data_IF_987960231632
#
_entry.id   IF_987960231632
#
_cell.length_a   1.000
_cell.length_b   1.000
_cell.length_c   1.000
_cell.angle_alpha   90.00
_cell.angle_beta   90.00
_cell.angle_gamma   90.00
#
_symmetry.space_group_name_H-M   'P 1'
#
loop_
_entity.id
_entity.type
_entity.pdbx_description
1 polymer ?
#
# COMPACT_ATOMS: atom_id res chain seq x y z
N UNK A 1 28.97 -1.30 -12.18
CA UNK A 1 28.95 0.42 -12.27
C UNK A 1 27.84 1.18 -11.44
N UNK A 2 28.45 2.26 -10.52
CA UNK A 2 27.45 3.11 -9.72
C UNK A 2 26.58 3.63 -9.86
N UNK A 3 25.52 3.47 -10.22
CA UNK A 3 24.43 4.33 -10.57
C UNK A 3 23.76 5.14 -9.41
N UNK A 4 24.04 5.94 -9.40
CA UNK A 4 24.26 6.82 -8.22
C UNK A 4 22.90 7.40 -8.40
N UNK A 5 21.58 6.92 -6.67
CA UNK A 5 20.36 7.04 -6.43
C UNK A 5 20.01 8.70 -6.86
N UNK A 6 20.72 9.64 -6.46
CA UNK A 6 20.81 10.69 -6.66
C UNK A 6 20.43 11.30 -8.78
N UNK A 7 21.28 10.73 -9.56
CA UNK A 7 20.69 10.64 -10.83
C UNK A 7 19.18 10.25 -11.79
N UNK A 8 18.77 9.63 -10.52
CA UNK A 8 17.46 8.95 -10.84
C UNK A 8 16.33 10.21 -10.84
N UNK A 9 16.63 10.72 -9.09
CA UNK A 9 15.86 11.65 -8.76
C UNK A 9 15.42 12.53 -9.58
N UNK A 10 16.95 12.90 -10.13
CA UNK A 10 16.78 14.45 -10.70
C UNK A 10 16.25 14.04 -12.23
N UNK A 11 16.42 12.89 -12.46
CA UNK A 11 15.33 12.52 -14.05
C UNK A 11 14.09 12.38 -13.81
N UNK A 12 13.44 12.26 -12.82
CA UNK A 12 11.79 11.94 -12.69
C UNK A 12 11.84 13.57 -12.38
N UNK A 13 12.47 14.51 -11.39
CA UNK A 13 12.21 16.02 -11.25
C UNK A 13 12.08 16.27 -13.27
N UNK A 14 13.20 16.35 -13.65
CA UNK A 14 13.20 17.02 -15.54
C UNK A 14 11.85 16.48 -16.25
N UNK A 15 11.20 15.34 -15.85
CA UNK A 15 9.72 14.64 -16.37
C UNK A 15 8.84 15.43 -15.93
N UNK A 16 9.25 16.26 -14.73
CA UNK A 16 8.01 17.15 -14.27
C UNK A 16 7.62 16.72 -12.34
N UNK A 17 7.83 15.19 -12.35
CA UNK A 17 7.30 14.72 -10.76
C UNK A 17 8.03 16.06 -9.88
N UNK A 18 6.85 15.81 -8.90
CA UNK A 18 7.84 16.76 -8.01
C UNK A 18 8.45 15.87 -6.96
N UNK A 19 9.66 16.38 -6.17
CA UNK A 19 10.55 15.75 -5.49
C UNK A 19 10.30 15.07 -4.38
N UNK A 20 9.35 15.46 -3.70
CA UNK A 20 8.66 15.09 -2.63
C UNK A 20 7.92 13.86 -3.26
N UNK A 21 7.64 13.49 -4.54
CA UNK A 21 6.78 12.14 -4.61
C UNK A 21 8.01 11.27 -5.16
N UNK A 22 9.26 11.53 -5.26
CA UNK A 22 9.94 10.65 -6.17
C UNK A 22 10.73 9.77 -4.57
N UNK A 23 11.01 8.71 -4.34
CA UNK A 23 11.18 7.88 -3.52
C UNK A 23 12.23 7.32 -3.85
N UNK A 24 13.16 6.64 -3.18
CA UNK A 24 14.81 5.73 -3.32
C UNK A 24 14.08 4.26 -2.61
N UNK A 25 14.77 3.29 -2.95
CA UNK A 25 14.20 2.30 -2.48
C UNK A 25 13.02 2.06 -2.18
N UNK A 26 11.93 2.30 -2.64
CA UNK A 26 10.75 2.11 -2.33
C UNK A 26 10.26 0.73 -2.21
N UNK A 27 9.33 0.34 -1.35
CA UNK A 27 9.14 -0.98 -0.71
C UNK A 27 7.37 -0.92 -0.98
N UNK A 28 6.96 -2.25 -1.19
CA UNK A 28 5.67 -2.61 -1.71
C UNK A 28 5.72 -3.42 -1.50
N UNK A 29 4.13 -4.34 -0.85
CA UNK A 29 3.58 -5.61 -0.99
C UNK A 29 3.48 -5.87 -2.29
N UNK A 30 3.92 -7.16 -2.51
CA UNK A 30 3.78 -7.93 -3.81
C UNK A 30 2.44 -8.80 -3.65
N UNK A 31 1.16 -7.72 -3.70
CA UNK A 31 -0.25 -8.07 -3.19
C UNK A 31 -0.83 -9.64 -4.18
N UNK A 32 -0.32 -9.54 -5.37
CA UNK A 32 -0.46 -10.56 -6.88
C UNK A 32 0.08 -11.83 -6.71
N UNK A 33 0.84 -11.90 -5.37
CA UNK A 33 1.82 -12.84 -5.25
C UNK A 33 1.09 -13.98 -3.68
N UNK A 34 1.01 -15.16 -3.87
CA UNK A 34 0.55 -15.67 -2.36
C UNK A 34 0.59 -15.01 -1.23
N UNK A 35 2.32 -15.48 -1.57
CA UNK A 35 3.23 -15.15 -0.43
C UNK A 35 3.05 -13.83 -0.08
N UNK A 36 2.59 -12.92 -0.91
CA UNK A 36 2.78 -11.30 -0.88
C UNK A 36 4.26 -10.70 -0.39
N UNK A 37 5.25 -11.13 -0.85
CA UNK A 37 6.59 -10.45 -0.30
C UNK A 37 6.83 -8.77 -0.57
N UNK A 38 7.20 -8.70 0.46
CA UNK A 38 7.86 -6.83 0.22
C UNK A 38 8.68 -6.98 -0.25
N UNK A 39 8.45 -6.15 -1.75
CA UNK A 39 9.66 -5.92 -3.27
C UNK A 39 9.90 -4.78 -2.67
N UNK A 40 11.26 -4.37 -3.34
CA UNK A 40 12.22 -2.70 -3.19
C UNK A 40 12.05 -2.96 -5.22
N UNK A 41 11.87 -1.29 -5.54
CA UNK A 41 12.16 -0.37 -6.25
C UNK A 41 13.04 0.24 -6.14
N UNK A 42 14.58 0.69 -7.19
CA UNK A 42 15.46 1.38 -7.18
C UNK A 42 15.28 2.64 -6.92
N UNK A 43 14.12 3.07 -7.59
CA UNK A 43 13.16 3.93 -7.39
C UNK A 43 11.84 4.10 -7.59
N UNK A 44 10.32 5.20 -7.61
CA UNK A 44 9.68 5.02 -7.95
C UNK A 44 9.45 6.53 -7.62
N UNK A 45 8.55 6.81 -8.56
CA UNK A 45 7.86 8.56 -8.93
C UNK A 45 6.17 8.37 -9.15
N UNK A 46 5.61 9.26 -7.89
CA UNK A 46 4.36 9.56 -8.13
C UNK A 46 3.85 10.32 -8.69
N UNK A 47 2.55 10.68 -8.92
CA UNK A 47 1.94 12.14 -9.58
C UNK A 47 1.01 13.16 -8.54
N UNK A 48 1.23 11.89 -7.51
CA UNK A 48 0.25 13.00 -5.98
C UNK A 48 1.02 11.92 -4.77
N UNK A 49 0.61 12.68 -3.83
CA UNK A 49 0.03 11.93 -2.46
C UNK A 49 -1.31 11.19 -2.54
N UNK A 50 -1.34 10.37 -1.37
CA UNK A 50 -0.39 9.67 -0.97
C UNK A 50 0.25 8.59 -1.96
N UNK A 51 1.63 8.14 -1.65
CA UNK A 51 2.25 7.29 -2.03
C UNK A 51 1.62 5.65 -2.30
N UNK A 52 0.61 5.36 -3.76
CA UNK A 52 -0.05 4.12 -3.50
C UNK A 52 -0.19 3.52 -4.85
N UNK A 53 -0.65 2.28 -5.14
CA UNK A 53 -0.59 1.84 -6.52
C UNK A 53 -1.37 2.63 -7.55
N UNK A 54 -2.49 3.25 -7.20
CA UNK A 54 -3.17 3.75 -7.74
C UNK A 54 -2.41 5.75 -8.68
N UNK A 55 -1.50 6.18 -7.12
CA UNK A 55 -0.46 7.43 -7.95
C UNK A 55 0.81 6.80 -8.09
N UNK A 56 1.05 5.68 -8.82
CA UNK A 56 2.29 5.25 -9.03
C UNK A 56 2.34 5.77 -10.65
N UNK A 57 3.34 6.06 -10.97
CA UNK A 57 3.68 6.63 -12.41
C UNK A 57 4.86 5.98 -12.66
N UNK A 58 5.83 5.77 -12.53
CA UNK A 58 6.91 5.57 -13.04
C UNK A 58 8.07 4.74 -11.96
N UNK A 59 9.05 3.55 -11.99
CA UNK A 59 9.72 2.45 -11.47
C UNK A 59 10.55 1.68 -11.96
N UNK A 60 11.86 2.35 -11.54
CA UNK A 60 13.12 1.73 -11.37
C UNK A 60 13.45 0.40 -10.82
N UNK A 61 13.87 -0.75 -12.02
CA UNK A 61 14.25 -1.85 -10.92
C UNK A 61 15.34 -2.60 -11.57
N UNK A 62 16.01 -3.14 -10.70
CA UNK A 62 17.19 -3.93 -11.29
C UNK A 62 16.63 -5.52 -11.24
N UNK A 63 17.47 -5.90 -12.19
CA UNK A 63 16.89 -7.73 -12.44
C UNK A 63 18.24 -8.36 -10.98
N UNK A 64 17.23 -9.33 -10.46
CA UNK A 64 18.47 -9.89 -9.86
C UNK A 64 19.21 -11.08 -10.49
N UNK A 65 20.38 -11.25 -9.74
CA UNK A 65 21.14 -12.53 -10.74
C UNK A 65 20.14 -14.10 -11.10
N UNK A 66 19.31 -14.05 -10.69
CA UNK A 66 17.97 -15.39 -10.65
C UNK A 66 17.16 -15.61 -11.39
N UNK A 67 16.56 -13.80 -11.98
CA UNK A 67 15.15 -13.47 -12.58
C UNK A 67 15.76 -13.34 -13.51
N UNK A 68 14.53 -13.23 -14.45
CA UNK A 68 15.28 -12.27 -15.92
C UNK A 68 14.21 -11.09 -15.90
N UNK A 69 14.20 -10.46 -16.86
CA UNK A 69 13.84 -9.04 -17.04
C UNK A 69 12.21 -9.00 -17.14
N UNK A 70 11.68 -10.43 -17.60
CA UNK A 70 10.16 -10.26 -17.71
C UNK A 70 9.58 -10.85 -16.13
N UNK A 71 10.30 -11.69 -15.29
CA UNK A 71 10.28 -12.36 -14.20
C UNK A 71 10.18 -11.14 -12.88
N UNK A 72 11.46 -10.17 -13.37
CA UNK A 72 11.11 -8.79 -12.55
C UNK A 72 10.23 -7.95 -12.21
N UNK A 73 10.13 -7.79 -13.85
CA UNK A 73 8.71 -7.22 -14.26
C UNK A 73 7.21 -7.48 -13.97
N UNK A 74 6.79 -8.60 -14.24
CA UNK A 74 5.72 -9.28 -13.29
C UNK A 74 5.59 -9.43 -12.11
N UNK A 75 6.76 -9.29 -11.41
CA UNK A 75 6.89 -9.28 -9.58
C UNK A 75 6.53 -8.33 -9.10
N UNK A 76 6.62 -7.12 -10.06
CA UNK A 76 6.48 -5.37 -9.56
C UNK A 76 5.38 -4.84 -9.91
N UNK A 77 4.54 -5.78 -10.55
CA UNK A 77 3.09 -5.35 -10.98
C UNK A 77 2.68 -4.59 -9.78
N UNK A 78 2.40 -5.04 -8.64
CA UNK A 78 1.86 -4.78 -7.98
C UNK A 78 2.13 -3.00 -7.02
N UNK A 79 3.33 -2.47 -7.56
CA UNK A 79 3.43 -1.36 -7.58
C UNK A 79 2.67 -0.49 -8.46
N UNK A 80 2.00 -0.95 -9.18
CA UNK A 80 1.09 -0.12 -10.27
C UNK A 80 1.63 0.95 -11.37
N UNK A 81 2.58 0.90 -11.07
CA UNK A 81 3.21 2.10 -11.52
C UNK A 81 3.31 1.22 -13.53
N UNK A 82 2.59 1.92 -14.41
CA UNK A 82 2.23 1.77 -16.20
C UNK A 82 3.53 1.82 -17.09
N UNK A 83 4.70 2.30 -16.10
CA UNK A 83 6.58 2.23 -16.81
C UNK A 83 7.12 1.26 -15.89
N UNK A 84 8.07 0.87 -15.97
CA UNK A 84 9.24 0.53 -15.38
C UNK A 84 10.44 0.18 -16.54
N UNK A 85 11.27 1.13 -15.94
CA UNK A 85 12.72 0.35 -16.66
C UNK A 85 13.44 -0.37 -15.49
N UNK A 86 13.83 -1.38 -16.79
CA UNK A 86 14.15 -2.39 -16.46
C UNK A 86 15.97 -2.38 -16.51
N UNK A 87 16.52 -2.87 -15.71
CA UNK A 87 18.00 -2.62 -16.05
C UNK A 87 18.69 -4.03 -15.44
N UNK A 88 19.46 -5.05 -16.69
CA UNK A 88 19.72 -6.24 -16.50
C UNK A 88 21.47 -6.01 -16.96
N UNK A 89 22.09 -5.83 -15.93
CA UNK A 89 23.57 -5.61 -16.58
C UNK A 89 23.65 -4.48 -17.22
N UNK A 90 24.31 -4.61 -18.37
CA UNK A 90 24.50 -3.48 -18.72
C UNK A 90 23.29 -3.02 -20.52
N UNK A 91 22.38 -3.51 -20.14
CA UNK A 91 21.10 -3.13 -20.76
C UNK A 91 20.30 -2.28 -19.80
N UNK A 92 19.38 -1.75 -20.49
CA UNK A 92 18.07 -1.10 -19.60
C UNK A 92 17.12 -1.13 -20.81
N UNK A 93 15.90 -1.40 -19.89
CA UNK A 93 14.71 -1.63 -20.96
C UNK A 93 13.56 -1.11 -20.25
N UNK A 94 12.20 -0.55 -21.35
CA UNK A 94 11.12 0.04 -20.85
C UNK A 94 10.35 -0.87 -20.75
N UNK A 95 9.40 -1.20 -19.86
CA UNK A 95 8.10 -2.48 -19.79
C UNK A 95 6.93 -1.46 -19.46
N UNK A 96 5.83 -2.48 -20.13
CA UNK A 96 4.63 -1.67 -19.51
C UNK A 96 3.87 -3.07 -19.55
N UNK A 97 2.54 -2.95 -18.94
CA UNK A 97 1.06 -4.02 -18.92
C UNK A 97 0.30 -3.59 -20.07
N UNK A 98 0.17 -4.69 -20.76
CA UNK A 98 -0.68 -5.17 -21.40
C UNK A 98 -2.07 -6.05 -21.56
N UNK A 99 -2.46 -6.02 -22.41
CA UNK A 99 -3.41 -7.41 -22.02
C UNK A 99 -3.13 -8.73 -22.21
N UNK A 100 -1.97 -8.35 -22.83
CA UNK A 100 -0.85 -9.68 -23.17
C UNK A 100 0.07 -9.69 -21.76
N UNK A 101 0.27 -8.81 -20.99
CA UNK A 101 0.98 -9.41 -19.54
C UNK A 101 2.12 -8.16 -19.85
N UNK A 102 3.11 -8.64 -19.23
CA UNK A 102 4.55 -7.83 -19.16
C UNK A 102 5.46 -7.12 -20.63
N UNK A 103 5.34 -6.21 -21.35
CA UNK A 103 5.41 -6.36 -22.70
C UNK A 103 6.91 -4.88 -22.75
N UNK A 104 8.14 -5.21 -23.77
CA UNK A 104 8.84 -4.57 -23.40
C UNK A 104 8.73 -3.28 -24.90
N UNK A 105 8.59 -2.20 -24.50
CA UNK A 105 8.56 -0.92 -25.21
C UNK A 105 9.78 -0.49 -25.95
N UNK A 106 11.06 -0.55 -25.44
CA UNK A 106 12.20 -0.28 -26.23
C UNK A 106 13.25 -0.65 -25.17
N UNK A 107 14.36 -0.19 -25.57
CA UNK A 107 15.74 -0.73 -24.60
C UNK A 107 17.04 0.48 -25.01
N UNK A 108 17.81 0.55 -24.12
CA UNK A 108 19.36 1.20 -23.95
C UNK A 108 20.25 0.50 -23.54
N UNK A 109 21.68 1.11 -23.34
CA UNK A 109 22.78 0.92 -23.05
C UNK A 109 21.97 1.27 -21.28
N UNK A 110 22.52 0.82 -20.13
CA UNK A 110 22.04 0.42 -18.94
C UNK A 110 22.95 1.93 -18.44
N UNK A 111 23.96 2.63 -18.75
CA UNK A 111 24.17 3.82 -19.04
C UNK A 111 24.07 5.17 -19.43
N UNK A 112 22.56 4.63 -20.40
CA UNK A 112 22.15 5.58 -20.71
C UNK A 112 20.51 5.83 -20.99
N UNK A 113 20.16 4.87 -19.73
CA UNK A 113 18.38 4.41 -19.50
C UNK A 113 17.84 5.35 -19.37
N UNK A 114 18.24 6.77 -18.39
CA UNK A 114 17.35 8.13 -18.89
C UNK A 114 16.88 8.44 -20.10
N UNK A 115 17.40 8.22 -21.10
CA UNK A 115 16.94 8.36 -22.54
C UNK A 115 15.94 7.68 -23.19
N UNK A 116 15.40 6.14 -22.31
CA UNK A 116 14.11 5.81 -22.01
C UNK A 116 12.95 6.18 -21.84
N UNK A 117 13.41 7.90 -20.86
CA UNK A 117 12.59 8.32 -20.15
C UNK A 117 12.63 9.91 -20.90
N UNK A 118 12.74 10.39 -22.14
CA UNK A 118 13.00 11.43 -22.51
C UNK A 118 11.86 11.99 -22.98
N UNK A 119 10.98 11.38 -23.48
CA UNK A 119 9.10 11.99 -23.73
C UNK A 119 8.32 12.44 -22.85
N UNK A 120 8.75 13.61 -22.38
CA UNK A 120 7.85 14.08 -21.15
C UNK A 120 6.21 14.44 -21.79
N UNK A 121 5.60 14.22 -23.07
CA UNK A 121 4.54 14.07 -22.72
C UNK A 121 3.82 12.86 -22.91
N UNK A 122 4.91 11.53 -23.08
CA UNK A 122 4.32 10.45 -22.50
C UNK A 122 4.48 10.11 -20.94
N UNK A 123 5.49 10.14 -20.60
CA UNK A 123 5.98 9.55 -19.07
C UNK A 123 5.97 11.14 -18.27
N UNK A 124 5.44 11.97 -18.23
CA UNK A 124 5.35 13.16 -17.21
C UNK A 124 4.08 12.87 -16.36
N UNK A 125 3.86 13.18 -15.53
CA UNK A 125 3.01 13.24 -14.19
C UNK A 125 1.77 13.27 -15.32
N UNK A 126 1.24 14.27 -15.98
CA UNK A 126 -0.34 14.57 -16.52
C UNK A 126 -1.00 13.76 -17.73
N UNK A 127 -0.29 13.38 -18.71
CA UNK A 127 0.04 11.90 -19.34
C UNK A 127 -0.38 10.25 -18.81
N UNK A 128 0.37 10.32 -17.53
CA UNK A 128 0.47 8.91 -16.72
C UNK A 128 -1.10 9.15 -16.38
N UNK A 129 -1.09 10.24 -15.57
CA UNK A 129 -2.90 10.67 -14.84
C UNK A 129 -3.63 10.27 -15.60
N UNK A 130 -3.88 10.84 -16.74
CA UNK A 130 -4.65 10.36 -17.81
C UNK A 130 -4.76 9.47 -18.17
N UNK A 131 -3.42 8.60 -18.53
CA UNK A 131 -3.63 7.39 -18.81
C UNK A 131 -4.13 6.60 -17.90
N UNK A 132 -3.94 6.52 -16.43
CA UNK A 132 -4.71 6.16 -15.44
C UNK A 132 -6.34 6.26 -15.25
N UNK A 133 -6.31 7.53 -15.78
CA UNK A 133 -7.67 7.79 -15.07
C UNK A 133 -9.12 7.47 -16.66
N UNK A 134 -8.72 7.92 -17.88
CA UNK A 134 -9.04 7.73 -18.79
C UNK A 134 -9.74 6.36 -19.06
N UNK A 135 -9.31 5.11 -18.40
CA UNK A 135 -9.74 3.59 -18.75
C UNK A 135 -10.49 3.06 -18.09
N UNK A 136 -10.98 3.79 -17.24
CA UNK A 136 -12.39 3.75 -16.42
C UNK A 136 -13.89 3.99 -17.15
N UNK A 137 -13.73 4.72 -18.09
CA UNK A 137 -14.72 5.47 -19.06
C UNK A 137 -15.14 5.01 -20.16
N UNK A 138 -14.77 3.76 -20.79
CA UNK A 138 -14.52 3.66 -22.20
C UNK A 138 -14.39 2.26 -22.52
N UNK A 139 -15.93 1.41 -22.72
CA UNK A 139 -16.37 -0.08 -23.25
C UNK A 139 -15.55 -0.48 -24.87
N UNK A 140 -14.37 0.27 -24.98
CA UNK A 140 -13.87 0.30 -26.30
C UNK A 140 -12.65 -0.56 -25.83
N UNK A 141 -12.24 -1.55 -26.67
CA UNK A 141 -11.09 -2.25 -26.86
C UNK A 141 -10.44 -1.67 -27.75
N UNK A 142 -9.24 -0.28 -26.93
CA UNK A 142 -8.44 0.61 -27.82
C UNK A 142 -7.45 -0.53 -28.00
N UNK A 143 -7.00 -1.55 -29.01
CA UNK A 143 -5.46 -2.27 -28.83
C UNK A 143 -4.01 -2.08 -28.95
N UNK A 144 -4.45 0.06 -28.53
CA UNK A 144 -3.22 0.37 -28.55
C UNK A 144 -2.87 1.53 -26.93
N UNK A 145 -3.29 0.66 -26.35
CA UNK A 145 -3.53 0.76 -25.15
C UNK A 145 -1.87 0.52 -24.50
N UNK A 146 -1.14 1.32 -23.86
CA UNK A 146 0.05 1.05 -23.84
C UNK A 146 0.28 0.81 -21.87
N UNK A 147 -1.37 0.58 -21.83
CA UNK A 147 -0.94 -0.12 -20.30
C UNK A 147 -2.21 -0.50 -20.42
N UNK A 148 -3.04 -1.81 -19.44
CA UNK A 148 -4.14 -2.11 -19.39
C UNK A 148 -4.70 -1.92 -17.74
N UNK A 149 -5.79 -1.14 -18.07
CA UNK A 149 -6.73 -0.87 -16.73
C UNK A 149 -6.96 -1.68 -15.56
N UNK A 150 -7.16 -3.06 -16.17
CA UNK A 150 -7.25 -4.22 -15.50
C UNK A 150 -6.07 -4.87 -14.80
N UNK A 151 -5.08 -4.10 -14.98
CA UNK A 151 -4.05 -4.98 -13.74
C UNK A 151 -3.88 -4.00 -12.63
N UNK A 152 -4.44 -2.61 -12.74
CA UNK A 152 -5.35 -1.70 -11.42
C UNK A 152 -6.26 -2.63 -10.72
N UNK A 153 -7.45 -2.84 -11.59
CA UNK A 153 -8.57 -3.80 -10.77
C UNK A 153 -8.26 -4.79 -10.09
N UNK A 154 -7.13 -5.58 -10.89
CA UNK A 154 -6.27 -6.66 -10.06
C UNK A 154 -5.46 -6.17 -8.73
N UNK A 155 -4.76 -5.41 -8.82
CA UNK A 155 -4.42 -5.22 -7.77
C UNK A 155 -4.73 -4.34 -6.37
N UNK A 156 -6.02 -3.58 -6.88
CA UNK A 156 -7.38 -3.49 -5.84
C UNK A 156 -8.36 -4.28 -5.24
N UNK A 157 -8.12 -5.74 -5.94
CA UNK A 157 -8.87 -7.00 -5.62
C UNK A 157 -8.27 -7.27 -4.48
N UNK A 158 -7.02 -7.73 -4.78
CA UNK A 158 -6.11 -8.59 -4.46
C UNK A 158 -5.54 -8.15 -3.15
N UNK A 159 -5.60 -6.49 -2.61
CA UNK A 159 -5.07 -5.78 -2.08
C UNK A 159 -6.02 -5.94 -1.07
N UNK A 160 -7.41 -5.94 -1.35
CA UNK A 160 -9.04 -5.36 -0.43
C UNK A 160 -8.80 -6.85 0.30
N UNK A 161 -8.62 -8.27 -0.77
CA UNK A 161 -8.82 -9.44 -0.36
C UNK A 161 -7.46 -9.86 1.26
N UNK A 162 -5.96 -9.17 0.67
CA UNK A 162 -5.09 -9.28 1.63
C UNK A 162 -5.42 -8.38 2.77
N UNK A 163 -5.93 -7.19 2.85
CA UNK A 163 -6.53 -6.39 3.93
C UNK A 163 -7.76 -7.41 4.88
N UNK A 164 -8.53 -7.82 3.61
CA UNK A 164 -9.07 -9.03 5.00
C UNK A 164 -8.76 -9.71 5.37
N UNK A 165 -7.70 -10.88 5.03
CA UNK A 165 -7.30 -11.84 5.68
C UNK A 165 -6.51 -11.28 6.67
N UNK A 166 -5.95 -9.90 6.80
CA UNK A 166 -5.11 -9.65 8.04
C UNK A 166 -5.61 -9.24 8.60
N UNK A 167 -6.84 -8.32 8.84
CA UNK A 167 -7.46 -8.02 9.77
C UNK A 167 -8.60 -9.10 10.43
N UNK A 168 -9.11 -10.10 9.55
CA UNK A 168 -9.56 -11.55 10.23
C UNK A 168 -8.56 -11.95 11.16
N UNK A 169 -7.63 -12.07 10.93
CA UNK A 169 -6.33 -12.77 11.91
C UNK A 169 -6.19 -12.24 13.12
N UNK A 170 -6.32 -10.39 12.87
CA UNK A 170 -6.09 -9.84 14.24
C UNK A 170 -7.50 -9.98 14.78
N UNK A 171 -8.73 -9.80 14.69
CA UNK A 171 -10.21 -10.08 15.42
C UNK A 171 -9.66 -11.20 15.90
N UNK A 172 -9.60 -12.40 15.33
CA UNK A 172 -9.80 -13.52 15.85
C UNK A 172 -9.54 -13.74 17.09
N UNK A 173 -8.21 -13.14 17.90
CA UNK A 173 -7.76 -12.94 18.77
C UNK A 173 -8.91 -12.25 19.88
N UNK A 174 -9.78 -11.67 19.64
CA UNK A 174 -10.71 -11.10 20.82
C UNK A 174 -11.91 -12.15 20.28
N UNK A 175 -12.18 -13.18 19.57
CA UNK A 175 -12.95 -13.94 19.28
C UNK A 175 -13.48 -15.03 20.77
N UNK A 176 -14.18 -14.65 21.20
CA UNK A 176 -14.90 -15.53 22.64
C UNK A 176 -14.63 -16.68 22.62
N UNK A 177 -14.56 -17.93 21.79
CA UNK A 177 -13.90 -19.11 21.44
C UNK A 177 -12.72 -19.36 21.52
N UNK A 178 -11.92 -18.19 21.92
CA UNK A 178 -10.48 -18.19 21.61
C UNK A 178 -10.17 -17.16 22.99
N UNK A 179 -10.82 -16.82 24.09
CA UNK A 179 -10.30 -15.83 25.01
C UNK A 179 -10.52 -16.47 26.85
N UNK A 180 -9.44 -16.35 27.02
CA UNK A 180 -9.43 -16.60 28.90
C UNK A 180 -10.35 -15.33 29.72
N UNK A 181 -10.47 -15.91 30.97
CA UNK A 181 -11.39 -15.15 31.87
C UNK A 181 -10.27 -13.41 31.74
N UNK A 182 -10.78 -12.36 31.65
CA UNK A 182 -10.21 -11.27 31.91
C UNK A 182 -9.70 -10.50 31.01
N UNK A 183 -9.70 -11.34 29.29
CA UNK A 183 -9.84 -10.79 28.06
C UNK A 183 -10.36 -10.26 27.54
N UNK A 184 -10.34 -9.31 27.09
CA UNK A 184 -11.09 -8.37 25.80
C UNK A 184 -11.80 -9.57 24.58
N UNK A 185 -13.28 -9.18 24.13
CA UNK A 185 -13.75 -9.50 23.30
C UNK A 185 -14.70 -8.79 23.16
N UNK A 186 -14.92 -8.58 21.48
CA UNK A 186 -16.18 -8.16 21.10
C UNK A 186 -17.26 -8.35 21.29
N UNK A 187 -17.59 -9.34 21.88
CA UNK A 187 -19.33 -9.25 22.58
C UNK A 187 -19.44 -8.15 23.99
N UNK A 188 -18.40 -8.01 24.41
CA UNK A 188 -18.45 -7.67 26.47
C UNK A 188 -17.64 -5.84 25.88
N UNK A 189 -16.68 -5.72 24.83
CA UNK A 189 -15.80 -4.79 25.06
C UNK A 189 -16.01 -4.10 23.70
N UNK A 190 -16.67 -4.38 22.58
CA UNK A 190 -16.70 -3.79 21.00
C UNK A 190 -16.66 -2.13 20.96
N UNK A 191 -17.38 -1.34 21.89
CA UNK A 191 -17.42 0.19 22.20
C UNK A 191 -15.71 0.40 22.28
N UNK A 192 -14.91 -0.15 22.69
CA UNK A 192 -13.66 -0.02 23.15
C UNK A 192 -12.54 -0.52 22.02
N UNK A 193 -13.25 -1.42 21.03
CA UNK A 193 -12.20 -2.52 20.28
C UNK A 193 -12.48 -2.29 19.35
N UNK A 194 -13.15 -1.60 18.76
CA UNK A 194 -13.36 -1.05 17.29
C UNK A 194 -12.66 0.23 17.25
N UNK A 195 -13.27 1.30 17.90
CA UNK A 195 -11.80 2.16 17.97
C UNK A 195 -10.08 1.64 18.16
N UNK A 196 -10.65 0.84 18.42
CA UNK A 196 -8.76 0.51 18.86
C UNK A 196 -8.39 -0.32 17.62
N UNK A 197 -9.05 -1.03 16.50
CA UNK A 197 -8.59 -1.46 15.64
C UNK A 197 -8.16 -0.18 14.55
N UNK A 198 -9.06 0.68 14.15
CA UNK A 198 -8.97 1.61 13.58
C UNK A 198 -7.29 2.35 13.82
N UNK A 199 -6.93 2.52 15.27
CA UNK A 199 -6.05 3.33 15.51
C UNK A 199 -4.54 2.30 15.44
N UNK A 200 -5.00 1.33 15.47
CA UNK A 200 -3.45 0.47 15.42
C UNK A 200 -3.58 0.55 13.63
N UNK A 201 -4.76 0.16 12.79
CA UNK A 201 -4.49 0.22 11.80
C UNK A 201 -3.57 1.23 11.08
N UNK A 202 -4.12 2.89 11.34
CA UNK A 202 -3.84 3.54 11.21
C UNK A 202 -2.25 3.87 11.30
N UNK A 203 -2.15 3.23 12.67
CA UNK A 203 -0.40 3.47 13.38
C UNK A 203 0.48 2.51 12.52
N UNK A 204 -0.05 1.18 11.67
CA UNK A 204 0.66 0.41 11.39
C UNK A 204 1.01 1.03 9.57
N UNK A 205 -0.16 1.90 9.04
CA UNK A 205 -0.28 2.70 8.08
C UNK A 205 1.27 3.60 7.93
N UNK A 206 1.30 4.30 8.65
CA UNK A 206 2.08 5.28 9.04
C UNK A 206 3.63 4.99 9.33
N UNK A 207 3.79 3.79 10.42
CA UNK A 207 5.08 2.94 10.46
C UNK A 207 5.70 2.91 9.05
N UNK A 208 4.40 1.81 8.54
CA UNK A 208 5.27 0.91 6.94
C UNK A 208 5.40 2.18 6.02
N UNK A 209 4.54 3.71 5.92
CA UNK A 209 5.26 4.60 5.19
C UNK A 209 5.90 5.56 5.73
N UNK A 210 7.00 4.93 7.18
CA UNK A 210 8.02 5.63 7.34
C UNK A 210 7.43 7.59 7.72
N UNK A 211 6.81 7.53 7.93
CA UNK A 211 6.35 8.29 8.61
C UNK A 211 7.09 9.63 9.65
N UNK A 212 7.39 10.73 9.44
CA UNK A 212 8.07 11.05 10.38
C UNK A 212 7.76 11.58 11.44
N UNK A 213 6.24 12.08 11.48
CA UNK A 213 5.49 12.49 12.70
C UNK A 213 5.39 11.09 14.02
N UNK A 214 5.50 9.67 13.47
CA UNK A 214 5.81 8.82 14.55
C UNK A 214 7.16 8.53 14.48
N UNK A 215 8.20 9.13 13.90
CA UNK A 215 9.60 7.89 14.09
C UNK A 215 9.87 8.08 15.44
N UNK A 216 9.83 8.52 16.44
CA UNK A 216 9.69 8.34 17.95
C UNK A 216 9.20 7.55 18.16
N UNK A 217 8.03 6.81 18.06
CA UNK A 217 7.05 5.92 19.08
C UNK A 217 7.73 4.48 18.52
N UNK A 218 8.00 3.60 19.89
CA UNK A 218 8.28 2.15 19.82
C UNK A 218 6.95 1.35 18.65
N UNK A 219 7.30 0.64 18.06
CA UNK A 219 6.37 0.27 16.97
C UNK A 219 6.05 -0.78 17.66
N UNK A 220 6.37 -1.95 18.69
CA UNK A 220 6.64 -2.87 18.68
C UNK A 220 5.62 -2.88 20.06
N UNK A 221 5.46 -1.48 20.59
CA UNK A 221 4.10 -1.22 21.71
C UNK A 221 3.35 -0.51 21.32
N UNK A 222 1.97 -1.22 21.22
CA UNK A 222 1.11 -1.38 20.57
C UNK A 222 0.42 0.07 21.22
N UNK A 223 0.18 -0.15 22.45
CA UNK A 223 -0.38 1.45 23.34
C UNK A 223 0.39 2.32 23.31
N UNK A 224 1.99 2.69 22.56
CA UNK A 224 2.40 3.75 22.66
C UNK A 224 2.05 4.10 20.86
N UNK A 225 1.98 3.62 19.84
CA UNK A 225 1.19 3.60 18.32
C UNK A 225 0.01 4.03 19.03
N UNK A 226 -1.27 3.66 19.39
CA UNK A 226 -2.28 4.71 19.57
C UNK A 226 -2.20 5.67 20.16
N UNK A 227 -1.74 5.67 21.52
CA UNK A 227 -1.06 7.18 21.56
C UNK A 227 -0.75 8.33 21.13
N UNK A 228 0.23 7.62 19.82
CA UNK A 228 0.69 8.51 18.56
C UNK A 228 -0.13 9.20 17.58
N UNK A 229 -1.24 7.94 17.63
CA UNK A 229 -2.22 8.61 16.40
C UNK A 229 -3.43 9.13 17.19
N UNK A 230 -3.94 8.81 18.59
CA UNK A 230 -4.46 9.58 19.16
C UNK A 230 -3.79 11.30 18.94
N UNK A 231 -2.98 11.68 19.61
CA UNK A 231 -2.21 12.90 19.34
C UNK A 231 -2.19 13.55 18.55
N UNK A 232 -1.79 12.55 16.87
CA UNK A 232 -1.73 13.31 16.06
C UNK A 232 -3.09 13.39 15.09
N UNK A 233 -4.06 13.04 15.69
CA UNK A 233 -5.15 12.98 15.27
C UNK A 233 -6.32 13.94 15.45
N UNK A 234 -6.02 14.35 17.44
CA UNK A 234 -6.52 14.89 18.35
C UNK A 234 -7.62 14.31 18.30
N UNK A 235 -7.83 12.70 18.98
CA UNK A 235 -8.88 11.61 18.89
C UNK A 235 -8.98 11.52 20.75
N UNK A 236 -10.38 11.19 21.03
CA UNK A 236 -10.66 11.06 22.44
C UNK A 236 -9.75 9.97 22.80
N UNK A 237 -9.12 10.00 23.89
CA UNK A 237 -8.20 8.98 24.61
C UNK A 237 -9.22 7.87 25.18
N UNK A 238 -8.80 6.27 24.56
CA UNK A 238 -9.16 5.29 25.01
C UNK A 238 -9.77 4.90 26.30
N UNK A 239 -10.71 5.09 27.10
CA UNK A 239 -11.10 4.58 28.50
C UNK A 239 -11.41 3.25 28.36
N UNK A 240 -9.97 2.43 28.86
CA UNK A 240 -9.99 1.12 28.66
C UNK A 240 -8.55 1.29 30.07
N UNK A 241 -9.52 0.32 31.08
CA UNK A 241 -8.67 0.02 32.14
C UNK A 241 -7.68 -1.32 31.72
N UNK A 242 -6.62 -1.18 31.40
CA UNK A 242 -5.06 -1.84 30.83
C UNK A 242 -4.78 -3.00 32.51
N UNK A 243 -5.15 -4.40 32.35
CA UNK A 243 -4.56 -5.03 33.28
C UNK A 243 -3.73 -5.60 32.35
N UNK A 244 -2.37 -6.79 33.06
CA UNK A 244 -1.64 -7.17 32.36
C UNK A 244 -1.64 -8.18 31.24
N UNK A 245 -3.14 -8.94 31.45
CA UNK A 245 -3.66 -9.72 30.52
C UNK A 245 -4.13 -9.20 29.24
N UNK A 246 -4.93 -7.71 29.20
CA UNK A 246 -5.12 -7.36 28.14
C UNK A 246 -4.12 -6.89 27.28
N UNK A 247 -3.16 -6.35 28.17
CA UNK A 247 -1.61 -5.70 27.58
C UNK A 247 -1.22 -7.01 26.56
N UNK A 248 -0.96 -8.19 27.03
CA UNK A 248 -0.40 -9.13 26.18
C UNK A 248 -1.10 -9.69 25.66
N UNK A 249 -2.67 -9.83 25.46
CA UNK A 249 -3.79 -9.84 24.63
C UNK A 249 -3.26 -8.90 23.02
N UNK A 250 -3.30 -7.87 23.51
CA UNK A 250 -3.07 -6.45 22.57
C UNK A 250 -1.91 -6.63 21.74
N UNK A 251 -0.57 -6.86 22.63
CA UNK A 251 0.44 -6.98 22.14
C UNK A 251 0.63 -8.28 21.12
N UNK A 252 -0.11 -9.68 21.68
CA UNK A 252 -0.29 -10.61 20.78
C UNK A 252 -1.00 -9.96 19.12
N UNK A 253 -2.22 -9.69 19.27
CA UNK A 253 -2.88 -9.19 18.42
C UNK A 253 -1.77 -8.32 17.66
N UNK A 254 -1.57 -7.20 18.06
CA UNK A 254 -0.66 -6.06 17.36
C UNK A 254 0.52 -7.00 16.26
N UNK A 255 1.05 -7.83 17.44
CA UNK A 255 2.00 -8.47 16.45
C UNK A 255 1.42 -9.33 15.23
N UNK A 256 0.55 -9.98 15.02
CA UNK A 256 -0.53 -10.57 13.66
C UNK A 256 -0.47 -9.27 12.71
N UNK A 257 -1.11 -8.30 13.34
CA UNK A 257 -1.22 -7.09 12.53
C UNK A 257 0.05 -6.48 11.88
N UNK A 258 0.91 -6.41 12.76
CA UNK A 258 1.84 -5.63 12.28
C UNK A 258 3.04 -6.35 11.37
N UNK A 259 3.30 -7.85 11.36
CA UNK A 259 3.86 -8.92 10.80
C UNK A 259 3.34 -9.02 9.41
N UNK A 260 1.79 -8.89 8.93
CA UNK A 260 1.09 -9.15 7.97
C UNK A 260 1.33 -8.13 7.02
N UNK A 261 0.11 -7.83 5.99
CA UNK A 261 0.42 -6.96 4.97
C UNK A 261 1.38 -5.80 4.77
N UNK A 262 2.25 -5.20 4.03
CA UNK A 262 3.14 -3.70 4.02
C UNK A 262 2.00 -2.85 3.56
N UNK A 263 1.74 -1.89 4.18
CA UNK A 263 0.85 -1.02 3.66
C UNK A 263 1.48 0.37 3.04
N UNK A 264 2.18 0.25 2.41
CA UNK A 264 3.23 1.15 2.23
C UNK A 264 2.25 1.94 1.02
N UNK A 265 1.85 0.94 -0.18
CA UNK A 265 1.53 1.35 -1.35
C UNK A 265 -0.13 1.23 -1.44
N UNK A 266 -1.07 1.20 -0.60
CA UNK A 266 -1.85 0.84 -0.38
C UNK A 266 -3.07 2.11 -0.84
N UNK A 267 -4.28 2.16 -1.11
CA UNK A 267 -4.90 3.73 -1.69
C UNK A 267 -6.27 3.47 -0.62
N UNK A 268 -6.59 4.72 -0.28
CA UNK A 268 -7.44 5.25 0.32
C UNK A 268 -8.43 4.07 0.12
N UNK A 269 -9.22 4.28 -0.83
CA UNK A 269 -10.65 3.47 -1.45
C UNK A 269 -10.58 2.13 -1.05
N UNK A 270 -9.47 1.45 -0.69
CA UNK A 270 -9.16 -0.15 -0.32
C UNK A 270 -9.43 0.22 1.19
N UNK A 271 -8.93 0.94 1.95
CA UNK A 271 -9.20 0.86 3.30
C UNK A 271 -10.44 0.82 3.59
N UNK A 272 -11.36 2.65 2.81
CA UNK A 272 -12.92 2.10 2.56
C UNK A 272 -14.07 1.22 2.26
N UNK A 273 -13.26 0.47 1.84
CA UNK A 273 -14.09 -0.82 1.23
C UNK A 273 -13.96 -2.24 2.28
N UNK A 274 -12.46 -2.42 2.82
CA UNK A 274 -12.52 -3.12 3.93
C UNK A 274 -12.95 -2.48 5.30
N UNK A 275 -13.22 -1.50 5.47
CA UNK A 275 -14.00 -0.93 5.98
C UNK A 275 -15.21 -1.22 6.58
N UNK A 276 -15.65 -1.24 5.29
CA UNK A 276 -17.38 -1.31 5.08
C UNK A 276 -17.86 -3.11 5.44
N UNK A 277 -16.53 -3.53 4.67
CA UNK A 277 -16.93 -5.30 3.97
C UNK A 277 -16.53 -6.05 5.64
N UNK A 278 -15.57 -5.70 6.13
CA UNK A 278 -15.02 -6.47 7.49
C UNK A 278 -15.25 -6.16 8.63
N UNK A 279 -15.12 -4.97 8.81
CA UNK A 279 -15.41 -4.35 10.21
C UNK A 279 -16.64 -3.97 10.37
N UNK A 280 -17.73 -4.01 9.13
CA UNK A 280 -19.07 -3.12 9.68
C UNK A 280 -20.15 -3.83 8.41
N UNK A 281 -19.94 -5.38 9.01
CA UNK A 281 -20.64 -6.32 8.38
C UNK A 281 -22.57 -6.29 8.85
N UNK A 282 -23.23 -6.39 7.95
CA UNK A 282 -24.76 -6.88 8.10
C UNK A 282 -25.00 -7.74 9.67
N UNK A 283 -24.22 -8.34 9.61
CA UNK A 283 -24.12 -9.14 10.95
C UNK A 283 -23.57 -8.42 12.63
N UNK A 284 -22.33 -7.70 12.06
CA UNK A 284 -21.89 -6.89 12.82
C UNK A 284 -22.97 -5.66 13.66
N UNK A 285 -24.07 -4.78 12.38
CA UNK A 285 -24.68 -4.16 12.03
C UNK A 285 -26.03 -4.63 13.15
N UNK A 286 -26.26 -6.15 12.88
CA UNK A 286 -27.52 -6.51 13.54
C UNK A 286 -26.91 -6.79 14.99
N UNK A 287 -25.85 -7.40 15.17
CA UNK A 287 -25.73 -8.05 16.76
C UNK A 287 -25.24 -7.05 17.48
N UNK A 288 -24.85 -5.69 16.99
CA UNK A 288 -23.97 -5.11 18.00
C UNK A 288 -24.45 -3.55 17.89
N UNK A 289 -26.00 -3.57 16.93
CA UNK A 289 -26.88 -1.78 17.17
C UNK A 289 -25.85 -0.71 16.51
N UNK A 290 -24.88 -1.24 15.69
CA UNK A 290 -24.16 -0.12 15.01
C UNK A 290 -24.98 0.81 13.72
N UNK A 291 -26.50 1.71 14.24
CA UNK A 291 -26.85 2.47 13.53
C UNK A 291 -25.79 3.36 13.28
N UNK A 292 -24.99 4.08 11.61
CA UNK A 292 -24.48 5.02 11.39
C UNK A 292 -22.72 4.54 11.46
N UNK A 293 -22.21 4.72 10.49
CA UNK A 293 -20.96 4.64 9.95
C UNK A 293 -20.48 6.19 11.09
N UNK A 294 -19.59 5.72 12.01
CA UNK A 294 -18.98 6.71 12.68
C UNK A 294 -18.68 7.88 12.32
N UNK A 295 -18.88 8.92 12.42
CA UNK A 295 -18.31 10.19 11.69
C UNK A 295 -16.30 10.28 11.93
N UNK A 296 -15.84 9.30 13.01
CA UNK A 296 -14.77 8.94 13.19
C UNK A 296 -14.30 8.81 11.85
N UNK A 297 -14.69 7.39 11.25
CA UNK A 297 -14.02 6.61 10.03
C UNK A 297 -13.64 7.76 8.64
N UNK A 298 -14.77 8.73 8.51
CA UNK A 298 -14.33 9.60 7.33
C UNK A 298 -12.90 10.93 7.74
N UNK A 299 -12.29 10.18 8.80
CA UNK A 299 -11.31 11.34 9.24
C UNK A 299 -10.00 10.57 8.80
N UNK A 300 -10.25 9.52 9.06
CA UNK A 300 -9.09 8.16 8.75
C UNK A 300 -8.84 8.48 6.92
N UNK A 301 -9.39 8.75 6.38
CA UNK A 301 -9.41 8.04 5.23
C UNK A 301 -8.73 9.28 3.87
N UNK A 302 -8.38 10.60 4.98
CA UNK A 302 -7.58 11.43 4.19
C UNK A 302 -6.13 11.70 4.78
#
# INVERSE_FOLDING_TARGET
MTYNARHIRASFTRLGYRSVDVYQQFQFAAVDQPARPVREVDAAAFWDEPASYRTAALGVVRVAANETARDTVEATRSLGAPFLVVIEGDEASMWTYTAGGATKLSSSSASQWQTLLSDREKFGPGPVRELKALLVREDTPSTELLFDPRTLYGIQADTQSALDDMLTQFLAHFEETQIDMGELSFQKHYQVLFPLVFRLLAGKILIDRADSRIASVDADNPREVVAAVESLYSLAVQKLHWTKIRIAQLTSAWRTLREGLYLRNIAADDLAFVYENTLITPETRRKFGTHSTPYSAADYAI
#
